data_IF_453431727435
#
_entry.id   IF_453431727435
#
_cell.length_a   1.000
_cell.length_b   1.000
_cell.length_c   1.000
_cell.angle_alpha   90.00
_cell.angle_beta   90.00
_cell.angle_gamma   90.00
#
_symmetry.space_group_name_H-M   'P 1'
#
loop_
_entity.id
_entity.type
_entity.pdbx_description
1 polymer ?
#
# COMPACT_ATOMS: atom_id res chain seq x y z
N UNK A 1 14.85 -9.24 -21.03
CA UNK A 1 14.33 -9.33 -20.26
C UNK A 1 15.85 -8.93 -19.40
N UNK A 2 15.89 -7.23 -19.38
CA UNK A 2 16.09 -6.61 -18.26
C UNK A 2 16.07 -7.34 -16.82
N UNK A 3 17.01 -7.66 -16.08
CA UNK A 3 17.45 -8.16 -14.89
C UNK A 3 17.07 -6.93 -13.88
N UNK A 4 16.04 -7.26 -12.87
CA UNK A 4 15.76 -5.96 -11.84
C UNK A 4 17.13 -6.21 -10.94
N UNK A 5 17.59 -5.55 -10.53
CA UNK A 5 18.72 -5.63 -10.24
C UNK A 5 18.11 -6.35 -8.45
N UNK A 6 18.25 -7.34 -8.24
CA UNK A 6 18.09 -8.13 -6.48
C UNK A 6 18.29 -7.51 -5.29
N UNK A 7 18.49 -6.05 -5.52
CA UNK A 7 19.18 -5.01 -4.04
C UNK A 7 17.77 -3.89 -4.42
N UNK A 8 16.67 -4.42 -5.10
CA UNK A 8 15.12 -3.59 -4.82
C UNK A 8 14.19 -3.56 -4.88
N UNK A 9 13.24 -3.22 -4.49
CA UNK A 9 11.65 -4.17 -4.19
C UNK A 9 11.19 -3.31 -5.22
N UNK A 10 10.09 -3.81 -5.63
CA UNK A 10 8.88 -3.36 -6.25
C UNK A 10 8.25 -2.14 -5.16
N UNK A 11 8.17 -1.25 -6.00
CA UNK A 11 7.68 -0.13 -5.31
C UNK A 11 6.11 -0.10 -4.48
N UNK A 12 5.36 -0.75 -5.66
CA UNK A 12 4.02 -0.90 -5.23
C UNK A 12 3.77 -2.29 -3.97
N UNK A 13 4.46 -2.89 -4.09
CA UNK A 13 4.57 -3.88 -2.98
C UNK A 13 5.02 -3.73 -1.83
N UNK A 14 5.94 -2.67 -2.00
CA UNK A 14 6.32 -1.71 -0.81
C UNK A 14 5.35 -1.43 -0.11
N UNK A 15 4.61 -0.12 -0.95
CA UNK A 15 3.69 0.69 -0.49
C UNK A 15 2.34 -0.55 -0.12
N UNK A 16 2.07 -1.79 -0.54
CA UNK A 16 1.28 -2.35 0.14
C UNK A 16 1.87 -2.88 1.65
N UNK A 17 2.82 -3.37 1.43
CA UNK A 17 3.59 -3.64 3.03
C UNK A 17 3.60 -2.48 3.91
N UNK A 18 3.78 -1.26 3.56
CA UNK A 18 3.62 -0.37 4.36
C UNK A 18 1.92 0.05 5.10
N UNK A 19 1.07 -0.22 4.03
CA UNK A 19 0.02 0.07 4.20
C UNK A 19 -0.59 -1.43 5.31
N UNK A 20 0.31 -2.37 5.04
CA UNK A 20 -0.31 -3.38 5.79
C UNK A 20 0.18 -3.28 7.26
N UNK A 21 1.38 -2.39 7.92
CA UNK A 21 1.63 -2.16 8.70
C UNK A 21 0.98 -0.95 9.60
N UNK A 22 0.15 -0.19 8.63
CA UNK A 22 -0.35 0.68 9.61
C UNK A 22 -1.64 -0.07 9.92
N UNK A 23 -2.62 -1.05 9.38
CA UNK A 23 -3.62 -2.01 9.37
C UNK A 23 -3.26 -2.63 10.69
N UNK A 24 -2.10 -2.88 10.84
CA UNK A 24 -1.54 -3.45 12.03
C UNK A 24 -1.83 -2.66 13.25
N UNK A 25 -1.21 -1.42 13.29
CA UNK A 25 -1.83 -0.58 14.96
C UNK A 25 -3.08 -0.65 14.56
N UNK A 26 -4.13 -0.79 13.89
CA UNK A 26 -5.53 -0.92 14.13
C UNK A 26 -5.76 -2.30 14.94
N UNK A 27 -5.82 -3.13 14.64
CA UNK A 27 -5.60 -4.40 15.59
C UNK A 27 -4.55 -4.73 16.46
N UNK A 28 -3.66 -4.17 16.90
CA UNK A 28 -3.02 -3.92 18.22
C UNK A 28 -3.90 -4.05 19.66
N UNK A 29 -3.91 -4.59 20.07
CA UNK A 29 -4.97 -4.12 21.21
C UNK A 29 -4.27 -3.60 22.34
N UNK A 30 -2.66 -3.32 22.32
CA UNK A 30 -2.40 -2.35 23.37
C UNK A 30 -2.98 -1.13 23.07
N UNK A 31 -2.80 -0.47 21.87
CA UNK A 31 -3.32 0.80 21.36
C UNK A 31 -5.00 1.15 21.88
N UNK A 32 -5.05 2.68 22.28
CA UNK A 32 -6.52 2.58 22.57
C UNK A 32 -7.44 3.23 21.65
N UNK A 33 -8.71 2.21 21.91
CA UNK A 33 -9.92 2.13 21.28
C UNK A 33 -10.06 3.08 19.73
N UNK A 34 -9.76 4.26 20.33
CA UNK A 34 -10.05 5.51 19.46
C UNK A 34 -8.90 5.72 18.01
N UNK A 35 -7.88 5.20 18.89
CA UNK A 35 -6.26 4.92 18.07
C UNK A 35 -6.64 3.75 17.08
N UNK A 36 -6.98 3.15 17.54
CA UNK A 36 -7.35 1.82 16.68
C UNK A 36 -8.06 2.04 15.49
N UNK A 37 -9.03 2.80 15.48
CA UNK A 37 -10.56 3.68 14.86
C UNK A 37 -9.57 4.23 14.17
N UNK A 38 -9.05 5.18 14.23
CA UNK A 38 -7.73 6.16 13.25
C UNK A 38 -6.91 5.44 12.37
N UNK A 39 -6.07 3.98 12.95
CA UNK A 39 -5.49 3.32 12.35
C UNK A 39 -5.99 2.96 11.26
N UNK A 40 -7.49 2.55 10.96
CA UNK A 40 -8.21 1.76 10.52
C UNK A 40 -8.86 2.74 9.27
N UNK A 41 -9.17 3.72 9.72
CA UNK A 41 -9.85 4.83 9.04
C UNK A 41 -8.90 5.12 7.58
N UNK A 42 -7.27 5.00 8.49
CA UNK A 42 -6.06 6.13 7.74
C UNK A 42 -5.82 5.09 6.85
N UNK A 43 -5.88 3.67 6.93
CA UNK A 43 -5.44 2.44 6.25
C UNK A 43 -6.36 2.05 5.27
N UNK A 44 -7.72 2.81 4.99
CA UNK A 44 -9.04 2.66 4.27
C UNK A 44 -8.35 3.47 3.42
N UNK A 45 -8.31 4.47 3.78
CA UNK A 45 -8.10 6.30 2.98
C UNK A 45 -6.62 5.69 2.26
N UNK A 46 -5.98 5.18 2.58
CA UNK A 46 -4.42 4.90 1.89
C UNK A 46 -4.89 4.02 0.76
N UNK A 47 -5.36 3.17 0.94
CA UNK A 47 -6.26 2.18 0.23
C UNK A 47 -6.72 2.17 -0.93
N UNK A 48 -7.86 3.14 -1.01
CA UNK A 48 -8.32 4.06 -1.70
C UNK A 48 -7.35 4.82 -2.87
N UNK A 49 -6.41 5.59 -2.18
CA UNK A 49 -5.69 6.58 -2.83
C UNK A 49 -4.84 5.38 -4.15
N UNK A 50 -4.53 4.29 -3.20
CA UNK A 50 -3.51 3.15 -3.91
C UNK A 50 -4.28 2.50 -5.22
N UNK A 51 -5.52 2.53 -5.29
CA UNK A 51 -6.24 1.74 -6.40
C UNK A 51 -6.83 2.89 -7.22
N UNK A 52 -6.94 3.95 -6.75
CA UNK A 52 -7.20 5.45 -7.28
C UNK A 52 -5.95 6.25 -8.27
N UNK A 53 -4.66 6.03 -8.08
CA UNK A 53 -3.51 6.45 -8.36
C UNK A 53 -2.90 5.50 -9.20
N UNK A 54 -2.32 4.19 -7.86
CA UNK A 54 -1.20 3.54 -8.73
C UNK A 54 -1.60 2.60 -9.62
N UNK A 55 -3.03 1.80 -9.08
CA UNK A 55 -3.23 0.52 -10.30
C UNK A 55 -3.87 1.50 -11.18
N UNK A 56 -4.29 2.83 -11.11
CA UNK A 56 -5.00 3.30 -12.63
C UNK A 56 -3.37 3.47 -13.12
N UNK A 57 -2.08 4.28 -12.34
CA UNK A 57 -0.86 4.34 -13.20
C UNK A 57 -0.60 2.62 -13.71
N UNK A 58 -0.28 1.83 -13.21
CA UNK A 58 0.22 0.58 -13.80
C UNK A 58 -0.56 0.23 -15.08
N UNK A 59 -2.25 -0.20 -15.05
CA UNK A 59 -2.74 0.08 -15.92
C UNK A 59 -2.43 0.43 -17.50
N UNK A 60 -2.02 1.68 -17.18
CA UNK A 60 -2.14 2.80 -17.97
C UNK A 60 -0.46 2.21 -18.84
N UNK A 61 0.44 1.95 -18.23
CA UNK A 61 1.97 1.68 -18.37
C UNK A 61 2.07 -0.05 -19.45
N UNK A 62 0.83 -1.46 -18.48
CA UNK A 62 0.19 -2.10 -19.28
C UNK A 62 0.01 -2.26 -20.64
N UNK A 63 -1.36 -1.41 -20.46
CA UNK A 63 -1.80 -0.72 -21.91
C UNK A 63 -1.18 -0.28 -22.60
N UNK A 64 0.09 0.32 -22.25
CA UNK A 64 1.18 1.15 -23.12
C UNK A 64 2.50 0.27 -23.43
N UNK A 65 2.19 -0.82 -22.94
CA UNK A 65 3.48 -2.00 -23.26
C UNK A 65 4.64 -1.24 -22.85
N UNK A 66 4.68 -1.01 -21.78
CA UNK A 66 5.78 -0.65 -20.77
C UNK A 66 5.83 -1.16 -19.82
#
# INVERSE_FOLDING_TARGET
>A
MSRVPSHFFNRELSWLEFNQRVMGEALDKTNPILERLKFFCIANSNLDEFFEVRIAGIKQQVEGGV
#
